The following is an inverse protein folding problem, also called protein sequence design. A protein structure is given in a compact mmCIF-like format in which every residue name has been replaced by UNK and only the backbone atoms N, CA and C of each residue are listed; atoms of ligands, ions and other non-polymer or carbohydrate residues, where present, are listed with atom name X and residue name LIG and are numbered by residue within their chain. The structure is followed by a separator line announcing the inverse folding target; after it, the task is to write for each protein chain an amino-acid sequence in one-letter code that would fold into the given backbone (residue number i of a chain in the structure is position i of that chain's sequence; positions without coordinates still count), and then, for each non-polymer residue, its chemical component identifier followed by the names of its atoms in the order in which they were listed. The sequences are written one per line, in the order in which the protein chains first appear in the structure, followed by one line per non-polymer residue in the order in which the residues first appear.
data_IF_461429505577
#
_entry.id   IF_461429505577
#
_cell.length_a   1.000
_cell.length_b   1.000
_cell.length_c   1.000
_cell.angle_alpha   90.00
_cell.angle_beta   90.00
_cell.angle_gamma   90.00
#
_symmetry.space_group_name_H-M   'P 1'
#
loop_
_entity.id
_entity.type
_entity.pdbx_description
1 polymer ?
#
# COMPACT_ATOMS: atom_id res chain seq x y z
N UNK A 1 -12.69 11.21 21.73
CA UNK A 1 -12.63 10.43 20.33
C UNK A 1 -12.72 9.12 20.43
N UNK A 2 -13.08 8.47 19.65
CA UNK A 2 -13.03 7.09 19.75
C UNK A 2 -12.66 6.21 18.45
N UNK A 3 -11.67 5.43 18.04
CA UNK A 3 -11.38 5.36 17.08
C UNK A 3 -11.37 3.13 17.45
N UNK A 4 -12.13 2.44 16.06
CA UNK A 4 -12.72 1.07 16.03
C UNK A 4 -11.30 0.83 15.02
N UNK A 5 -11.23 -0.46 15.32
CA UNK A 5 -10.29 -1.14 14.04
C UNK A 5 -10.63 -2.40 13.76
N UNK A 6 -11.31 -3.02 12.84
CA UNK A 6 -12.02 -4.38 12.45
C UNK A 6 -11.53 -4.59 11.43
N UNK A 7 -11.25 -5.80 11.67
CA UNK A 7 -10.39 -7.60 10.66
C UNK A 7 -11.74 -7.74 9.78
N UNK A 8 -11.50 -7.28 8.48
CA UNK A 8 -12.72 -8.02 7.00
C UNK A 8 -12.14 -9.54 7.24
N UNK A 9 -13.07 -9.87 7.55
CA UNK A 9 -13.18 -11.90 7.51
C UNK A 9 -13.97 -11.74 6.00
N UNK A 10 -13.59 -13.27 5.37
CA UNK A 10 -13.93 -13.75 4.23
C UNK A 10 -14.25 -13.35 2.96
N UNK A 11 -12.94 -12.76 3.19
CA UNK A 11 -12.46 -12.56 1.45
C UNK A 11 -11.63 -14.15 0.94
N UNK A 12 -12.01 -14.27 -0.36
CA UNK A 12 -11.48 -15.23 -1.07
C UNK A 12 -9.96 -15.61 -0.79
N UNK A 13 -9.63 -16.13 -1.74
CA UNK A 13 -8.18 -16.19 -2.53
C UNK A 13 -8.29 -15.18 -3.82
N UNK A 14 -7.63 -14.52 -4.02
CA UNK A 14 -7.42 -13.16 -5.01
C UNK A 14 -7.17 -13.57 -5.83
N UNK A 15 -7.66 -13.89 -7.35
CA UNK A 15 -7.08 -13.66 -8.55
C UNK A 15 -6.83 -12.89 -9.53
N UNK A 16 -6.06 -12.92 -10.54
CA UNK A 16 -6.01 -11.75 -11.25
C UNK A 16 -7.23 -11.70 -12.18
N UNK A 17 -7.72 -10.29 -12.30
CA UNK A 17 -9.11 -9.68 -12.61
C UNK A 17 -9.94 -9.90 -11.76
N UNK A 18 -9.97 -10.13 -10.41
CA UNK A 18 -10.63 -9.84 -9.44
C UNK A 18 -11.48 -8.66 -9.09
N UNK A 19 -12.25 -8.04 -8.98
CA UNK A 19 -12.65 -6.96 -8.32
C UNK A 19 -12.97 -6.61 -6.94
N UNK A 20 -11.84 -6.40 -6.56
CA UNK A 20 -11.61 -6.29 -5.21
C UNK A 20 -12.78 -5.33 -4.24
N UNK A 21 -13.07 -4.15 -5.24
CA UNK A 21 -13.88 -3.19 -4.59
C UNK A 21 -15.43 -4.02 -4.83
N UNK A 22 -15.95 -4.49 -5.17
CA UNK A 22 -17.21 -5.56 -5.33
C UNK A 22 -17.17 -6.79 -4.44
N UNK A 23 -15.39 -7.79 -4.10
CA UNK A 23 -15.44 -8.47 -3.22
C UNK A 23 -15.58 -7.93 -1.82
N UNK A 24 -15.05 -6.98 -1.63
CA UNK A 24 -14.65 -5.92 -0.12
C UNK A 24 -16.15 -5.64 -0.32
N UNK A 25 -17.26 -5.24 -0.90
CA UNK A 25 -17.91 -4.89 -0.45
C UNK A 25 -18.95 -6.03 -0.33
N UNK A 26 -19.07 -7.15 -0.63
CA UNK A 26 -19.71 -7.88 -0.62
C UNK A 26 -19.42 -8.51 1.08
N UNK A 27 -18.92 -8.31 1.53
CA UNK A 27 -18.34 -8.97 2.88
C UNK A 27 -19.25 -8.41 4.02
N UNK A 28 -19.57 -9.82 5.19
CA UNK A 28 -20.33 -9.41 6.03
C UNK A 28 -19.72 -8.03 7.11
N UNK A 29 -20.02 -6.68 6.87
CA UNK A 29 -19.83 -5.77 7.57
C UNK A 29 -20.54 -4.34 6.67
N UNK A 30 -20.88 -3.84 7.87
CA UNK A 30 -21.35 -2.34 7.55
C UNK A 30 -20.23 -1.17 7.40
N UNK A 31 -20.55 -0.73 5.79
CA UNK A 31 -19.51 0.06 6.01
C UNK A 31 -20.35 1.57 5.98
N UNK A 32 -19.15 2.32 6.54
CA UNK A 32 -20.06 4.16 7.09
C UNK A 32 -18.95 5.11 6.13
N UNK A 33 -19.68 5.97 5.88
CA UNK A 33 -19.22 7.02 5.28
C UNK A 33 -18.10 8.00 6.01
N UNK A 34 -17.15 8.01 5.80
CA UNK A 34 -16.09 8.24 6.98
C UNK A 34 -14.78 7.27 7.63
N UNK A 35 -15.21 5.77 7.50
CA UNK A 35 -14.22 4.79 7.14
C UNK A 35 -13.03 5.19 6.79
N UNK A 36 -11.61 4.40 6.99
CA UNK A 36 -10.58 4.18 6.17
C UNK A 36 -10.63 2.38 6.08
N UNK A 37 -10.74 2.15 5.07
CA UNK A 37 -9.99 0.97 4.48
C UNK A 37 -8.88 0.59 4.26
N UNK A 38 -8.08 -0.20 4.84
CA UNK A 38 -6.83 -0.23 4.71
C UNK A 38 -6.52 -1.52 3.79
N UNK A 39 -5.84 -1.45 3.21
CA UNK A 39 -6.02 -2.81 2.04
C UNK A 39 -4.33 -3.53 1.92
N UNK A 40 -3.82 -4.32 1.99
CA UNK A 40 -2.55 -4.97 1.70
C UNK A 40 -2.10 -4.56 0.18
N UNK A 41 -1.20 -4.35 -0.56
CA UNK A 41 -0.46 -4.08 -1.80
C UNK A 41 -0.76 -5.62 -2.29
N UNK A 42 -0.51 -6.85 -1.47
CA UNK A 42 -0.67 -8.23 -1.82
C UNK A 42 -1.40 -8.63 -2.59
N UNK A 43 -3.03 -7.97 -2.36
CA UNK A 43 -4.05 -8.66 -2.87
C UNK A 43 -4.70 -7.72 -3.96
N UNK A 44 -3.95 -6.57 -4.13
CA UNK A 44 -4.13 -5.61 -5.27
C UNK A 44 -3.31 -6.07 -6.15
N UNK A 45 -2.29 -6.38 -6.22
CA UNK A 45 -0.97 -7.07 -6.88
C UNK A 45 -1.74 -8.47 -7.61
N UNK A 46 -1.47 -8.83 -6.61
CA UNK A 46 -3.14 -10.35 -7.22
C UNK A 46 -4.02 -10.14 -8.07
N UNK A 47 -5.41 -9.49 -7.64
CA UNK A 47 -6.18 -8.56 -8.50
C UNK A 47 -5.16 -7.99 -9.87
N UNK A 48 -4.43 -7.18 -9.94
CA UNK A 48 -4.33 -6.45 -11.15
C UNK A 48 -3.26 -7.10 -12.28
N UNK A 49 -2.72 -8.41 -11.84
CA UNK A 49 -2.09 -9.65 -12.03
C UNK A 49 -0.87 -9.28 -12.41
N UNK A 50 -0.34 -8.54 -10.92
CA UNK A 50 0.94 -8.24 -11.06
C UNK A 50 1.86 -9.74 -10.42
N UNK A 51 1.13 -10.74 -10.36
CA UNK A 51 1.84 -11.80 -10.20
C UNK A 51 2.78 -12.54 -11.41
N UNK A 52 4.33 -12.50 -11.51
CA UNK A 52 4.99 -13.18 -12.43
C UNK A 52 5.47 -14.02 -12.41
N UNK A 53 5.63 -14.96 -13.21
CA UNK A 53 6.46 -16.38 -13.32
C UNK A 53 8.55 -15.70 -13.03
N UNK A 54 8.98 -16.28 -12.36
CA UNK A 54 10.50 -15.83 -11.86
C UNK A 54 11.32 -16.68 -11.41
N UNK A 55 11.75 -17.83 -12.34
CA UNK A 55 12.75 -18.25 -11.75
C UNK A 55 14.20 -17.46 -10.65
N UNK A 56 14.29 -16.34 -11.25
CA UNK A 56 15.55 -15.10 -10.75
C UNK A 56 14.50 -14.14 -10.15
N UNK A 57 14.23 -14.12 -8.93
CA UNK A 57 13.69 -13.08 -7.82
C UNK A 57 14.80 -11.81 -8.25
N UNK A 58 16.63 -12.07 -8.38
CA UNK A 58 17.19 -10.96 -8.47
C UNK A 58 16.81 -9.89 -9.60
N UNK A 59 16.66 -11.29 -11.08
CA UNK A 59 16.68 -10.69 -12.05
C UNK A 59 14.80 -9.63 -12.19
N UNK A 60 13.60 -10.11 -10.95
CA UNK A 60 12.54 -9.08 -10.88
C UNK A 60 12.81 -8.11 -10.17
N UNK A 61 13.95 -8.20 -9.00
CA UNK A 61 14.22 -6.81 -8.21
C UNK A 61 14.92 -5.47 -8.93
N UNK A 62 15.62 -6.04 -9.95
CA UNK A 62 16.38 -5.41 -10.98
C UNK A 62 15.35 -4.76 -12.17
N UNK A 63 14.48 -5.48 -12.40
CA UNK A 63 13.76 -4.89 -13.45
C UNK A 63 12.50 -3.93 -12.75
N UNK A 64 12.56 -4.28 -11.40
CA UNK A 64 11.09 -2.85 -10.35
C UNK A 64 12.46 -1.81 -10.13
N UNK A 65 13.58 -2.03 -10.06
CA UNK A 65 14.23 -1.12 -9.46
C UNK A 65 14.88 0.07 -10.16
N UNK A 66 14.28 1.48 -9.98
CA UNK A 66 15.03 3.00 -10.47
C UNK A 66 16.10 2.80 -10.82
N UNK A 67 16.68 2.28 -9.41
CA UNK A 67 17.73 2.40 -8.95
C UNK A 67 19.02 1.79 -7.69
N UNK A 68 19.55 1.10 -7.88
CA UNK A 68 20.12 0.21 -6.59
C UNK A 68 20.97 1.07 -6.03
N UNK A 69 20.63 1.11 -4.19
CA UNK A 69 21.24 2.53 -3.52
C UNK A 69 22.08 0.93 -2.64
N UNK A 70 21.80 0.14 -2.37
CA UNK A 70 22.65 -0.86 -1.69
C UNK A 70 22.64 -1.68 -1.54
N UNK A 71 23.49 -2.72 -1.01
CA UNK A 71 23.79 -4.52 -1.84
C UNK A 71 24.90 -4.55 -0.64
N UNK A 72 24.14 -5.86 0.18
CA UNK A 72 24.66 -6.86 1.30
C UNK A 72 24.60 -8.10 1.16
N UNK A 73 25.41 -9.18 0.82
CA UNK A 73 24.88 -10.48 -0.06
C UNK A 73 23.60 -10.55 -0.84
N UNK A 74 22.57 -11.23 -0.49
CA UNK A 74 21.60 -11.69 -1.47
C UNK A 74 20.25 -9.98 -1.19
N UNK A 75 20.73 -9.26 0.16
CA UNK A 75 19.66 -8.02 0.14
C UNK A 75 20.13 -7.12 -0.42
N UNK A 76 19.30 -6.50 -1.52
CA UNK A 76 19.12 -5.27 -2.07
C UNK A 76 18.28 -4.31 -1.99
N UNK A 77 18.69 -2.85 -1.12
CA UNK A 77 18.12 -1.71 -1.12
C UNK A 77 17.99 -1.36 -2.77
N UNK A 78 17.19 -0.75 -2.69
CA UNK A 78 16.65 0.07 -4.30
C UNK A 78 15.64 1.27 -4.06
N UNK A 79 15.46 2.24 -5.15
CA UNK A 79 14.28 3.23 -5.18
C UNK A 79 13.77 2.45 -6.43
N UNK A 80 12.33 1.93 -5.97
CA UNK A 80 11.17 1.49 -7.03
C UNK A 80 10.96 2.74 -8.07
N UNK A 81 10.14 2.17 -9.29
CA UNK A 81 9.86 3.21 -10.15
C UNK A 81 8.94 4.39 -9.39
N UNK A 82 8.24 3.79 -8.35
CA UNK A 82 7.36 4.57 -7.66
C UNK A 82 8.01 5.58 -6.75
N UNK A 83 9.48 6.07 -6.48
CA UNK A 83 9.97 6.32 -5.54
C UNK A 83 10.33 5.75 -4.39
N UNK A 84 9.81 4.51 -4.22
CA UNK A 84 9.94 4.24 -2.32
C UNK A 84 11.58 3.27 -2.45
N UNK A 85 12.30 3.59 -1.33
CA UNK A 85 13.11 3.16 -1.12
C UNK A 85 13.43 1.76 -0.10
N UNK A 86 13.32 0.93 -0.47
CA UNK A 86 13.64 -0.31 0.08
C UNK A 86 13.79 -1.93 -0.45
N UNK A 87 13.82 -2.58 0.41
CA UNK A 87 14.52 -4.06 -0.13
C UNK A 87 13.64 -4.88 -0.45
N UNK A 88 14.57 -4.98 -1.97
CA UNK A 88 14.30 -5.82 -2.87
C UNK A 88 13.17 -5.27 -3.78
N UNK A 89 13.22 -4.13 -4.07
CA UNK A 89 12.09 -3.13 -5.06
C UNK A 89 10.20 -3.29 -4.15
N UNK A 90 10.21 -3.95 -3.45
CA UNK A 90 9.12 -4.55 -3.15
C UNK A 90 9.04 -6.17 -3.68
N UNK A 91 9.73 -6.78 -4.40
CA UNK A 91 9.31 -8.15 -4.86
C UNK A 91 9.31 -9.48 -3.90
N UNK A 92 8.08 -9.35 -3.84
CA UNK A 92 7.56 -10.74 -2.82
C UNK A 92 7.74 -11.97 -2.84
N UNK A 93 7.52 -13.13 -2.70
CA UNK A 93 7.76 -14.39 -2.41
C UNK A 93 7.00 -15.01 -1.43
N UNK A 94 6.29 -14.11 -0.50
CA UNK A 94 5.65 -15.18 0.21
C UNK A 94 4.23 -14.97 0.13
N UNK A 95 3.81 -16.20 0.38
CA UNK A 95 2.11 -15.91 0.23
C UNK A 95 1.67 -16.27 -1.66
N UNK A 96 2.94 -16.46 -2.23
CA UNK A 96 2.50 -16.78 -3.71
C UNK A 96 2.65 -18.28 -4.21
N UNK A 97 2.40 -18.68 -5.20
CA UNK A 97 2.54 -19.88 -5.93
C UNK A 97 3.94 -20.29 -6.37
N UNK A 98 4.39 -21.38 -6.31
CA UNK A 98 6.00 -21.71 -6.19
C UNK A 98 6.47 -21.50 -8.00
N UNK A 99 7.41 -20.97 -8.10
CA UNK A 99 7.87 -20.05 -8.98
C UNK A 99 7.53 -19.00 -9.79
N UNK A 100 6.12 -17.99 -8.80
CA UNK A 100 6.17 -16.59 -9.07
C UNK A 100 6.75 -15.85 -8.26
N UNK A 101 6.23 -14.10 -8.26
CA UNK A 101 6.93 -13.34 -7.40
C UNK A 101 5.63 -12.49 -7.32
N UNK A 102 5.13 -12.00 -6.23
CA UNK A 102 4.30 -10.45 -6.37
C UNK A 102 5.07 -9.16 -6.34
N UNK A 103 5.19 -8.59 -7.21
CA UNK A 103 5.18 -6.92 -7.43
C UNK A 103 4.43 -5.77 -6.74
N UNK A 104 5.02 -4.63 -6.80
CA UNK A 104 3.96 -3.80 -6.53
C UNK A 104 3.26 -3.33 -7.48
N UNK A 105 1.85 -2.93 -6.86
CA UNK A 105 0.65 -2.31 -7.91
C UNK A 105 1.46 -1.57 -8.96
N UNK A 106 1.79 -0.83 -9.83
CA UNK A 106 1.80 0.21 -10.59
C UNK A 106 1.44 1.14 -10.56
N UNK A 107 0.44 1.41 -10.33
CA UNK A 107 -0.05 2.71 -8.98
C UNK A 107 -1.13 2.61 -8.44
N UNK A 108 -0.56 2.42 -7.30
CA UNK A 108 -1.60 2.20 -6.04
C UNK A 108 -2.39 3.50 -5.93
N UNK A 109 -2.18 4.53 -5.77
CA UNK A 109 -2.87 5.93 -5.97
C UNK A 109 -4.10 5.37 -6.80
N UNK A 110 -4.01 5.09 -7.89
CA UNK A 110 -4.97 5.00 -9.25
C UNK A 110 -5.90 3.38 -8.57
N UNK A 111 -5.11 2.43 -8.10
CA UNK A 111 -5.90 1.78 -7.13
C UNK A 111 -6.33 1.78 -6.45
N UNK A 112 -6.11 2.87 -5.20
CA UNK A 112 -7.28 3.11 -4.11
C UNK A 112 -8.22 4.00 -4.65
N UNK A 113 -7.83 5.22 -5.94
CA UNK A 113 -9.12 6.08 -6.51
C UNK A 113 -10.28 4.72 -6.79
N UNK A 114 -9.74 3.54 -7.40
CA UNK A 114 -10.62 3.13 -8.13
C UNK A 114 -11.37 1.85 -7.19
N UNK A 115 -11.17 1.85 -6.39
CA UNK A 115 -11.65 0.97 -5.02
C UNK A 115 -12.71 2.50 -4.38
N UNK A 116 -12.44 3.60 -4.15
CA UNK A 116 -13.02 4.67 -3.47
C UNK A 116 -14.16 5.06 -4.31
N UNK A 117 -14.10 5.12 -5.40
CA UNK A 117 -15.21 5.51 -6.37
C UNK A 117 -16.19 4.52 -6.41
N UNK A 118 -16.18 2.73 -6.69
CA UNK A 118 -16.81 1.84 -6.58
C UNK A 118 -17.95 2.35 -5.25
N UNK A 119 -17.12 2.28 -4.31
CA UNK A 119 -17.87 2.40 -2.89
C UNK A 119 -19.08 3.78 -2.99
N UNK A 120 -18.34 4.65 -3.39
CA UNK A 120 -19.11 5.92 -3.74
C UNK A 120 -19.76 5.94 -4.78
N UNK A 121 -19.84 5.26 -6.13
CA UNK A 121 -20.95 5.32 -6.98
C UNK A 121 -22.20 4.52 -6.73
N UNK A 122 -21.44 2.94 -6.22
CA UNK A 122 -22.88 2.13 -6.67
C UNK A 122 -23.15 1.66 -5.36
N UNK A 123 -22.48 2.41 -3.70
CA UNK A 123 -23.41 2.15 -2.59
C UNK A 123 -23.73 3.50 -1.77
N UNK A 124 -23.29 4.91 -2.10
CA UNK A 124 -22.99 6.26 -1.96
C UNK A 124 -22.71 6.17 -0.86
N UNK A 125 -21.24 5.25 -0.26
CA UNK A 125 -20.55 5.30 0.72
C UNK A 125 -19.24 6.04 0.25
N UNK A 126 -18.76 7.35 0.95
CA UNK A 126 -18.02 8.05 0.86
C UNK A 126 -16.80 7.98 1.75
N UNK A 127 -15.46 6.79 1.74
CA UNK A 127 -15.01 5.97 2.54
C UNK A 127 -13.14 6.75 1.72
N UNK A 128 -12.19 7.02 2.74
CA UNK A 128 -10.57 6.88 2.78
C UNK A 128 -10.43 5.39 1.90
N UNK A 129 -9.45 5.27 1.19
CA UNK A 129 -8.83 4.31 1.14
C UNK A 129 -7.16 4.27 1.02
N UNK A 130 -6.06 3.01 1.73
CA UNK A 130 -4.90 3.37 1.78
C UNK A 130 -4.47 1.74 1.68
N UNK A 131 -3.46 1.84 0.95
CA UNK A 131 -2.67 0.40 0.34
C UNK A 131 -1.37 0.55 0.44
N UNK A 132 -1.35 -0.20 1.92
CA UNK A 132 -0.05 -0.53 2.13
C UNK A 132 1.09 -1.72 1.70
N UNK A 133 2.04 -1.79 2.43
CA UNK A 133 2.80 -2.28 2.12
C UNK A 133 4.12 -2.51 3.23
N UNK A 134 4.80 -3.74 3.70
CA UNK A 134 5.59 -3.95 4.48
C UNK A 134 6.94 -3.60 4.44
N UNK A 135 7.70 -2.77 5.01
CA UNK A 135 9.07 -2.30 5.10
C UNK A 135 9.87 -2.35 5.76
N UNK A 136 11.07 -2.95 5.99
CA UNK A 136 12.38 -2.59 6.23
C UNK A 136 12.53 -1.18 7.02
N UNK A 137 13.08 -0.70 8.39
CA UNK A 137 13.43 0.55 8.57
C UNK A 137 15.07 0.28 8.38
N UNK A 138 16.05 1.30 8.34
CA UNK A 138 17.04 1.61 8.35
C UNK A 138 17.05 1.78 9.89
N UNK A 139 18.66 1.87 10.65
CA UNK A 139 18.73 1.45 11.60
C UNK A 139 17.85 1.10 13.04
N UNK A 140 17.06 0.12 12.80
CA UNK A 140 15.65 -0.56 13.37
C UNK A 140 15.68 -2.21 13.39
N UNK A 141 15.08 -2.66 14.23
CA UNK A 141 14.61 -4.36 14.06
C UNK A 141 13.80 -4.02 14.05
N UNK A 142 13.13 -5.07 13.08
CA UNK A 142 11.44 -4.95 12.95
C UNK A 142 10.81 -4.39 11.35
N UNK A 143 9.87 -4.61 11.28
CA UNK A 143 9.27 -4.20 9.48
C UNK A 143 8.21 -3.10 10.34
N UNK A 144 7.19 -2.49 9.48
CA UNK A 144 6.22 -1.23 9.82
C UNK A 144 5.62 -1.57 8.40
N UNK A 145 4.32 -1.32 8.27
CA UNK A 145 3.65 -1.00 7.51
C UNK A 145 3.33 0.50 7.32
N UNK A 146 3.91 0.45 5.66
CA UNK A 146 3.68 2.26 5.16
C UNK A 146 2.72 1.91 3.90
N UNK A 147 1.62 3.27 4.06
CA UNK A 147 1.00 3.98 2.94
C UNK A 147 1.94 3.89 1.77
N UNK A 148 1.20 3.35 0.36
CA UNK A 148 1.73 2.91 -0.72
C UNK A 148 0.86 3.69 -1.52
N UNK A 149 -0.13 3.79 -1.19
CA UNK A 149 -1.26 4.59 -2.13
C UNK A 149 -2.34 5.09 -1.55
N UNK A 150 -2.63 6.26 -1.54
CA UNK A 150 -4.06 6.93 -0.96
C UNK A 150 -5.20 7.09 -1.94
N UNK A 151 -6.48 7.27 -1.22
CA UNK A 151 -7.34 7.69 -1.89
C UNK A 151 -8.85 8.18 -1.24
N UNK A 152 -8.85 9.44 -1.22
CA UNK A 152 -10.10 9.87 -0.18
C UNK A 152 -9.57 10.50 0.91
N UNK A 153 -8.14 10.92 1.70
CA UNK A 153 -7.23 11.74 2.44
C UNK A 153 -6.52 12.04 1.79
N UNK A 154 -6.08 13.14 2.71
CA UNK A 154 -4.84 13.85 2.32
C UNK A 154 -3.42 12.80 2.68
N UNK A 155 -2.82 12.69 1.78
CA UNK A 155 -1.87 11.67 2.34
C UNK A 155 -0.47 12.22 3.71
N UNK A 156 -0.76 13.55 3.13
CA UNK A 156 -0.06 14.74 4.26
C UNK A 156 -0.35 16.15 4.43
N UNK A 157 -0.21 16.47 5.64
CA UNK A 157 -0.71 18.15 6.13
C UNK A 157 0.16 18.65 6.12
N UNK A 158 0.62 19.65 5.41
CA UNK A 158 1.06 21.11 5.54
C UNK A 158 0.96 21.81 6.71
N UNK A 159 1.91 21.59 8.29
CA UNK A 159 1.53 22.65 8.99
C UNK A 159 2.16 23.98 9.17
N UNK A 160 3.25 23.83 8.12
CA UNK A 160 4.48 25.10 7.71
C UNK A 160 3.76 26.23 8.04
N UNK A 161 4.21 27.59 9.02
CA UNK A 161 3.24 28.42 9.43
C UNK A 161 2.28 28.50 9.92
N UNK A 162 1.90 27.90 10.09
CA UNK A 162 0.41 27.47 11.37
C UNK A 162 1.45 28.14 12.57
N UNK A 163 0.69 28.30 13.45
CA UNK A 163 0.85 28.76 15.04
C UNK A 163 0.10 27.39 15.87
N UNK A 164 1.11 27.19 16.70
CA UNK A 164 1.24 26.14 17.68
C UNK A 164 0.20 26.77 18.81
N UNK A 165 0.23 25.77 20.05
CA UNK A 165 -1.00 26.34 21.22
C UNK A 165 0.01 27.10 22.05
N UNK A 166 1.55 27.56 22.42
CA UNK A 166 2.34 28.61 22.60
C UNK A 166 2.40 29.69 22.01
N UNK A 167 1.45 29.46 20.41
CA UNK A 167 1.59 31.08 19.91
C UNK A 167 2.89 30.88 18.92
N UNK A 168 3.80 29.89 18.73
CA UNK A 168 4.98 29.85 17.82
C UNK A 168 4.47 29.38 16.25
N UNK A 169 5.20 30.06 15.60
CA UNK A 169 5.04 28.98 14.50
C UNK A 169 5.83 28.34 13.91
N UNK A 170 5.15 27.09 13.58
CA UNK A 170 5.65 25.72 13.21
C UNK A 170 6.34 25.86 11.87
N UNK A 171 7.66 25.73 12.00
CA UNK A 171 8.95 25.85 11.15
C UNK A 171 8.72 23.80 10.40
N UNK A 172 10.27 23.83 9.19
CA UNK A 172 10.21 22.77 8.52
C UNK A 172 10.42 21.51 9.84
N UNK A 173 10.88 21.66 10.22
CA UNK A 173 10.89 20.78 11.81
C UNK A 173 10.23 19.77 11.91
N UNK A 174 8.92 20.35 12.13
CA UNK A 174 7.28 19.76 12.42
C UNK A 174 6.30 19.04 11.41
N UNK A 175 7.07 18.62 9.99
CA UNK A 175 6.83 18.20 9.18
C UNK A 175 6.80 16.82 8.75
#
# INVERSE_FOLDING_TARGET
MTISITGLLGLPEISTGDDLAQLISNLDFEFQSGDILVITSKIVSKSEGRLIAADDRKAATRNESKRILAQRGETVISETHHGFVMAAAGVDMSDVPAGFVALLPENPDESARRIKTYFQSNLGINLGVVITDTFGRAWRDGLIDLAIGVAGLPPLIDHRGRIDQAGHKIGRAHV
#
